data_IF_913091982452
#
_entry.id   IF_913091982452
#
_cell.length_a   1.000
_cell.length_b   1.000
_cell.length_c   1.000
_cell.angle_alpha   90.00
_cell.angle_beta   90.00
_cell.angle_gamma   90.00
#
_symmetry.space_group_name_H-M   'P 1'
#
loop_
_entity.id
_entity.type
_entity.pdbx_description
1 polymer ?
#
# COMPACT_ATOMS: atom_id res chain seq x y z
N UNK A 1 -31.64 -8.26 48.15
CA UNK A 1 -31.51 -8.72 46.81
C UNK A 1 -30.71 -7.48 46.25
N UNK A 2 -29.86 -8.37 45.85
CA UNK A 2 -27.97 -7.75 45.12
C UNK A 2 -29.06 -6.30 43.88
N UNK A 3 -27.99 -5.54 44.17
CA UNK A 3 -28.00 -4.29 42.56
C UNK A 3 -26.82 -4.75 42.60
N UNK A 4 -26.14 -5.70 41.40
CA UNK A 4 -24.81 -5.33 40.34
C UNK A 4 -25.40 -4.45 39.64
N UNK A 5 -24.59 -3.11 39.80
CA UNK A 5 -24.36 -2.22 38.68
C UNK A 5 -23.60 -2.79 37.71
N UNK A 6 -23.93 -3.23 37.02
CA UNK A 6 -22.99 -3.81 35.73
C UNK A 6 -21.80 -2.96 35.48
N UNK A 7 -20.74 -3.18 35.85
CA UNK A 7 -19.25 -2.38 35.53
C UNK A 7 -19.18 -2.21 33.75
N UNK A 8 -19.71 -1.26 33.98
CA UNK A 8 -19.22 -0.04 32.32
C UNK A 8 -17.52 -0.80 31.94
N UNK A 9 -17.82 -1.40 30.70
CA UNK A 9 -16.69 -2.13 30.06
C UNK A 9 -15.94 -0.68 30.10
N UNK A 10 -15.10 -0.48 30.90
CA UNK A 10 -13.89 0.17 30.94
C UNK A 10 -13.08 0.87 29.63
N UNK A 11 -13.50 0.37 28.38
CA UNK A 11 -12.45 0.04 27.17
C UNK A 11 -12.16 1.68 27.04
N UNK A 12 -10.79 1.44 26.90
CA UNK A 12 -9.82 3.38 26.71
C UNK A 12 -10.44 3.27 25.25
N UNK A 13 -11.28 4.58 25.12
CA UNK A 13 -11.55 5.47 23.88
C UNK A 13 -10.02 5.16 22.75
N UNK A 14 -9.79 4.34 22.34
CA UNK A 14 -9.29 4.53 21.18
C UNK A 14 -9.07 5.60 20.02
N UNK A 15 -8.40 6.70 20.42
CA UNK A 15 -8.48 7.70 19.24
C UNK A 15 -7.45 7.34 18.03
N UNK A 16 -7.50 7.13 16.77
CA UNK A 16 -6.77 7.47 15.46
C UNK A 16 -6.05 8.89 15.19
N UNK A 17 -5.04 8.88 15.75
CA UNK A 17 -3.79 10.24 15.24
C UNK A 17 -4.06 10.27 13.79
N UNK A 18 -3.51 9.34 13.33
CA UNK A 18 -3.01 8.88 11.69
C UNK A 18 -1.97 7.89 11.93
N UNK A 19 -1.83 7.95 10.51
CA UNK A 19 -0.91 6.74 9.79
C UNK A 19 0.31 6.71 9.70
N UNK A 20 0.94 6.18 9.82
CA UNK A 20 2.72 6.21 9.75
C UNK A 20 2.26 4.87 8.20
N UNK A 21 3.01 5.61 7.01
CA UNK A 21 3.37 4.96 5.99
C UNK A 21 4.43 4.29 6.04
N UNK A 22 4.90 2.79 5.98
CA UNK A 22 6.79 2.68 5.66
C UNK A 22 6.69 2.31 4.23
N UNK A 23 7.68 3.10 3.83
CA UNK A 23 7.95 2.63 1.94
C UNK A 23 6.94 2.23 1.12
N UNK A 24 5.44 2.80 1.42
CA UNK A 24 3.98 2.19 0.91
C UNK A 24 4.06 2.66 -0.68
N UNK A 25 3.94 1.85 -1.54
CA UNK A 25 3.61 1.24 -2.86
C UNK A 25 1.97 2.46 -3.39
N UNK A 26 2.40 3.39 -3.93
CA UNK A 26 0.73 3.74 -4.90
C UNK A 26 0.57 2.69 -5.52
N UNK A 27 -0.89 2.05 -5.34
CA UNK A 27 -1.22 1.46 -6.70
C UNK A 27 -1.85 1.47 -7.73
N UNK A 28 -1.32 3.01 -8.13
CA UNK A 28 -2.15 4.14 -9.08
C UNK A 28 -0.89 4.22 -10.14
N UNK A 29 -0.67 2.96 -11.04
CA UNK A 29 -0.10 3.48 -12.25
C UNK A 29 0.03 4.67 -12.82
N UNK A 30 1.44 5.64 -12.87
CA UNK A 30 1.48 6.98 -13.54
C UNK A 30 1.06 6.84 -14.75
N UNK A 31 -0.18 7.49 -15.42
CA UNK A 31 -0.73 7.90 -16.85
C UNK A 31 0.55 8.24 -17.55
N UNK A 32 0.46 6.88 -18.71
CA UNK A 32 1.36 7.49 -19.91
C UNK A 32 2.72 6.94 -19.33
N UNK A 33 2.87 6.05 -18.25
CA UNK A 33 4.42 5.95 -17.82
C UNK A 33 4.96 4.93 -19.42
N UNK A 34 6.00 4.58 -19.54
CA UNK A 34 6.88 3.83 -20.80
C UNK A 34 7.71 3.57 -19.72
N UNK A 35 7.58 3.20 -18.33
CA UNK A 35 8.31 2.53 -17.45
C UNK A 35 8.48 0.84 -17.22
N UNK A 36 9.86 0.39 -17.95
CA UNK A 36 9.96 -0.47 -18.20
C UNK A 36 10.39 -1.21 -17.07
N UNK A 37 9.28 -2.53 -16.36
CA UNK A 37 9.18 -3.53 -15.69
C UNK A 37 10.72 -4.43 -15.44
N UNK A 38 11.45 -4.47 -14.40
CA UNK A 38 12.71 -5.28 -15.03
C UNK A 38 11.82 -6.69 -14.36
N UNK A 39 12.46 -7.77 -15.42
CA UNK A 39 12.06 -9.16 -14.82
C UNK A 39 13.08 -9.61 -13.80
N UNK A 40 12.39 -10.29 -13.00
CA UNK A 40 13.34 -10.32 -11.53
C UNK A 40 13.87 -12.46 -12.24
N UNK A 41 15.19 -12.56 -12.34
CA UNK A 41 15.09 -14.05 -12.68
C UNK A 41 15.03 -15.16 -11.84
N UNK A 42 13.93 -15.81 -12.00
CA UNK A 42 13.33 -17.15 -10.91
C UNK A 42 14.64 -17.88 -10.80
N UNK A 43 15.52 -17.39 -9.94
CA UNK A 43 16.83 -18.49 -9.48
C UNK A 43 15.76 -20.25 -9.33
N UNK A 44 16.60 -21.00 -9.52
CA UNK A 44 15.81 -22.34 -9.22
C UNK A 44 15.93 -22.54 -7.97
N UNK A 45 15.17 -22.31 -6.93
CA UNK A 45 15.11 -22.67 -5.63
C UNK A 45 14.17 -23.88 -5.57
N UNK A 46 14.83 -25.10 -4.67
CA UNK A 46 14.32 -25.94 -4.47
C UNK A 46 13.04 -25.66 -4.02
N UNK A 47 11.23 -26.01 -4.36
CA UNK A 47 10.26 -25.55 -3.83
C UNK A 47 10.10 -26.00 -2.62
N UNK A 48 10.19 -25.36 -1.47
CA UNK A 48 9.92 -25.67 -0.92
C UNK A 48 8.12 -25.45 -0.15
N UNK A 49 7.65 -26.05 0.60
CA UNK A 49 5.86 -25.64 1.10
C UNK A 49 5.59 -24.79 1.19
N UNK A 50 6.29 -23.86 1.62
CA UNK A 50 5.88 -22.22 2.27
C UNK A 50 5.57 -21.79 0.75
N UNK A 51 6.81 -22.06 -0.41
CA UNK A 51 7.00 -21.05 -1.66
C UNK A 51 5.35 -21.37 -2.61
N UNK A 52 4.91 -23.30 -2.56
CA UNK A 52 4.14 -23.23 -3.15
C UNK A 52 2.56 -22.70 -2.46
N UNK A 53 2.33 -22.61 -0.88
CA UNK A 53 1.21 -21.67 -0.37
C UNK A 53 1.27 -20.05 -1.01
N UNK A 54 2.36 -19.64 -0.69
CA UNK A 54 2.45 -18.09 -0.89
C UNK A 54 2.21 -17.93 -2.83
N UNK A 55 3.01 -18.77 -3.81
CA UNK A 55 2.56 -18.77 -5.03
C UNK A 55 0.98 -18.89 -4.84
N UNK A 56 0.15 -19.72 -4.22
CA UNK A 56 -1.34 -19.81 -4.63
C UNK A 56 -2.12 -18.80 -4.15
N UNK A 57 -1.23 -18.13 -2.67
CA UNK A 57 -2.00 -17.06 -2.46
C UNK A 57 -1.65 -15.65 -3.04
N UNK A 58 -0.59 -15.65 -3.20
CA UNK A 58 -0.58 -14.82 -4.28
C UNK A 58 -1.66 -14.39 -5.55
N UNK A 59 -1.36 -15.84 -5.90
CA UNK A 59 -2.61 -16.28 -7.28
C UNK A 59 -3.86 -15.33 -7.08
N UNK A 60 -4.55 -15.76 -5.56
CA UNK A 60 -5.64 -15.60 -5.35
C UNK A 60 -5.86 -14.08 -5.00
N UNK A 61 -4.67 -13.05 -4.86
CA UNK A 61 -5.03 -11.93 -4.39
C UNK A 61 -4.61 -11.46 -5.31
N UNK A 62 -4.18 -11.82 -6.71
CA UNK A 62 -4.52 -11.13 -8.24
C UNK A 62 -5.83 -11.11 -8.48
N UNK A 63 -6.71 -12.06 -8.09
CA UNK A 63 -8.17 -12.02 -9.13
C UNK A 63 -9.10 -11.37 -7.85
N UNK A 64 -8.28 -10.76 -6.66
CA UNK A 64 -8.94 -10.05 -5.77
C UNK A 64 -8.97 -8.76 -6.38
N UNK A 65 -7.93 -8.14 -6.93
CA UNK A 65 -7.21 -6.69 -7.05
C UNK A 65 -7.85 -6.45 -8.37
N UNK A 66 -8.34 -7.20 -9.59
CA UNK A 66 -9.20 -7.36 -10.55
C UNK A 66 -10.62 -6.70 -10.64
N UNK A 67 -10.78 -7.66 -9.56
CA UNK A 67 -12.28 -6.50 -9.03
C UNK A 67 -12.62 -5.84 -7.96
N UNK A 68 -11.21 -5.37 -7.35
CA UNK A 68 -11.36 -4.25 -6.51
C UNK A 68 -11.63 -2.80 -6.77
N UNK A 69 -12.20 -2.16 -6.37
CA UNK A 69 -12.65 -0.58 -6.65
C UNK A 69 -12.13 0.41 -5.49
N UNK A 70 -10.92 0.83 -6.38
CA UNK A 70 -10.08 1.93 -5.45
C UNK A 70 -10.77 2.73 -4.83
N UNK A 71 -10.61 3.19 -3.19
CA UNK A 71 -11.14 4.18 -2.73
C UNK A 71 -11.21 5.19 -3.29
N UNK A 72 -11.99 6.28 -3.55
CA UNK A 72 -12.09 7.47 -4.34
C UNK A 72 -11.77 8.85 -3.01
N UNK A 73 -10.66 9.50 -3.35
CA UNK A 73 -10.38 10.51 -2.35
C UNK A 73 -11.01 11.58 -2.85
N UNK A 74 -12.34 12.40 -2.00
CA UNK A 74 -12.99 13.39 -2.53
C UNK A 74 -12.18 14.80 -2.54
N UNK A 75 -10.92 14.97 -2.04
CA UNK A 75 -10.06 15.51 -2.10
C UNK A 75 -9.66 16.08 -3.97
N UNK A 76 -9.35 14.66 -4.47
CA UNK A 76 -9.02 15.03 -6.19
C UNK A 76 -10.31 15.07 -6.40
N UNK A 77 -11.18 14.77 -6.35
CA UNK A 77 -12.40 14.79 -7.04
C UNK A 77 -12.90 16.75 -7.43
N UNK A 78 -12.33 17.48 -5.91
CA UNK A 78 -12.44 18.77 -6.51
C UNK A 78 -11.57 19.32 -7.09
N UNK A 79 -10.42 18.82 -7.60
CA UNK A 79 -9.58 19.16 -8.45
C UNK A 79 -9.92 18.55 -10.08
N UNK A 80 -11.06 17.52 -9.67
CA UNK A 80 -10.68 16.64 -11.59
C UNK A 80 -10.06 15.98 -11.97
N UNK A 81 -9.20 15.05 -10.72
CA UNK A 81 -8.59 13.98 -11.55
C UNK A 81 -9.00 13.02 -11.32
N UNK A 82 -9.80 12.33 -12.36
CA UNK A 82 -10.64 11.14 -12.67
C UNK A 82 -9.38 10.19 -12.97
N UNK A 83 -9.49 9.18 -12.21
CA UNK A 83 -8.83 7.76 -12.64
C UNK A 83 -9.26 6.82 -13.45
N UNK A 84 -8.79 6.60 -14.45
CA UNK A 84 -9.48 5.72 -15.50
C UNK A 84 -8.79 4.40 -14.95
N UNK A 85 -9.48 3.34 -14.58
CA UNK A 85 -9.29 2.28 -14.59
C UNK A 85 -9.69 1.50 -15.68
N UNK A 86 -8.95 0.96 -16.42
CA UNK A 86 -8.71 0.15 -17.58
C UNK A 86 -9.31 -1.27 -17.24
N UNK A 87 -10.71 -0.90 -17.55
CA UNK A 87 -11.38 -2.89 -17.92
C UNK A 87 -11.38 -3.77 -18.82
N UNK A 88 -10.29 -3.86 -19.12
CA UNK A 88 -9.53 -4.96 -20.16
C UNK A 88 -9.24 -5.96 -19.38
N UNK A 89 -10.56 -6.96 -19.35
CA UNK A 89 -10.26 -8.29 -19.09
C UNK A 89 -11.28 -8.89 -19.35
N UNK A 90 -12.06 -9.05 -20.75
CA UNK A 90 -12.79 -10.35 -20.98
C UNK A 90 -12.20 -11.63 -20.91
N UNK A 91 -12.81 -12.45 -20.76
CA UNK A 91 -12.60 -13.96 -20.22
C UNK A 91 -12.40 -14.32 -19.22
N UNK A 92 -13.09 -14.72 -17.98
CA UNK A 92 -12.76 -15.36 -16.84
C UNK A 92 -13.42 -16.71 -17.03
N UNK A 93 -12.99 -17.36 -16.81
CA UNK A 93 -13.87 -18.76 -16.28
C UNK A 93 -14.29 -19.24 -15.30
N UNK A 94 -15.30 -19.29 -15.46
CA UNK A 94 -16.27 -19.94 -13.78
C UNK A 94 -15.45 -20.51 -12.88
N UNK A 95 -14.99 -20.01 -12.01
CA UNK A 95 -14.22 -20.81 -10.77
C UNK A 95 -15.15 -20.42 -9.69
N UNK A 96 -14.91 -21.83 -8.52
CA UNK A 96 -15.36 -22.27 -7.93
C UNK A 96 -16.24 -20.81 -7.24
N UNK A 97 -16.41 -20.28 -6.77
CA UNK A 97 -16.34 -19.14 -5.72
C UNK A 97 -17.48 -17.96 -6.53
N UNK A 98 -18.87 -17.85 -6.63
CA UNK A 98 -19.06 -16.76 -6.61
C UNK A 98 -19.21 -15.67 -8.27
N UNK A 99 -20.40 -15.26 -8.42
CA UNK A 99 -20.31 -14.51 -10.04
C UNK A 99 -19.03 -12.89 -10.15
N UNK A 100 -19.25 -12.66 -10.91
CA UNK A 100 -18.06 -10.80 -11.33
C UNK A 100 -18.74 -10.20 -10.32
N UNK A 101 -20.05 -10.42 -10.51
CA UNK A 101 -21.10 -9.27 -9.41
C UNK A 101 -20.86 -8.89 -8.27
N UNK A 102 -20.69 -10.19 -7.36
CA UNK A 102 -20.75 -10.27 -6.40
C UNK A 102 -19.42 -10.36 -5.20
N UNK A 103 -18.80 -10.05 -6.25
CA UNK A 103 -17.25 -9.86 -5.28
C UNK A 103 -16.78 -8.12 -6.07
N UNK A 104 -17.56 -7.04 -6.52
CA UNK A 104 -17.10 -6.03 -6.70
C UNK A 104 -16.98 -5.58 -5.60
N UNK A 105 -16.19 -4.67 -4.76
CA UNK A 105 -16.08 -3.85 -3.71
C UNK A 105 -17.10 -2.74 -3.89
N UNK A 106 -17.85 -2.34 -2.91
CA UNK A 106 -18.78 -1.15 -2.77
C UNK A 106 -17.74 -0.05 -3.39
N UNK A 107 -18.25 1.17 -3.74
CA UNK A 107 -17.70 2.23 -4.21
C UNK A 107 -17.25 3.14 -2.80
N UNK A 108 -16.85 3.24 -2.50
CA UNK A 108 -15.97 4.33 -0.92
C UNK A 108 -15.52 5.82 -1.34
N UNK A 109 -16.00 6.31 -1.21
CA UNK A 109 -15.72 7.96 -1.06
C UNK A 109 -15.14 8.52 -0.02
N UNK A 110 -13.97 8.82 0.24
CA UNK A 110 -13.78 9.75 1.61
C UNK A 110 -13.87 10.83 1.45
N UNK A 111 -14.02 11.64 2.26
CA UNK A 111 -14.01 13.15 2.19
C UNK A 111 -12.11 13.75 2.13
N UNK A 112 -11.77 13.29 2.99
CA UNK A 112 -9.71 12.63 3.20
C UNK A 112 -9.36 11.87 4.28
N UNK A 113 -8.54 10.85 3.32
CA UNK A 113 -8.23 10.34 4.63
C UNK A 113 -7.71 10.12 5.61
N UNK A 114 -7.20 9.48 6.84
CA UNK A 114 -6.66 10.14 8.03
C UNK A 114 -5.38 10.20 7.10
N UNK A 115 -4.30 11.40 8.23
CA UNK A 115 -3.44 12.21 8.54
C UNK A 115 -2.10 11.20 7.90
N UNK A 116 -1.51 10.87 6.89
CA UNK A 116 -0.09 10.19 6.69
C UNK A 116 1.21 11.02 6.77
N UNK A 117 1.68 10.14 7.53
CA UNK A 117 3.28 10.52 7.51
C UNK A 117 4.25 9.19 6.77
N UNK A 118 5.25 9.62 5.77
CA UNK A 118 5.18 8.69 5.03
C UNK A 118 7.55 8.53 5.16
N UNK A 119 7.27 7.11 6.04
CA UNK A 119 8.79 7.17 6.09
C UNK A 119 9.33 6.11 4.65
N UNK A 120 9.72 6.72 3.90
CA UNK A 120 10.58 6.38 2.65
C UNK A 120 12.00 5.64 2.52
N UNK A 121 12.38 5.13 1.85
CA UNK A 121 13.46 4.35 1.26
C UNK A 121 13.85 5.27 0.86
N UNK A 122 15.47 5.64 0.49
CA UNK A 122 16.18 6.20 -0.47
C UNK A 122 16.51 5.78 -1.86
N UNK A 123 16.94 4.50 -1.87
CA UNK A 123 17.38 3.28 -2.60
C UNK A 123 16.25 3.00 -3.49
N UNK A 124 16.58 2.47 -5.08
CA UNK A 124 15.73 1.70 -5.47
C UNK A 124 16.40 0.40 -5.17
N UNK A 125 15.24 -1.14 -5.74
CA UNK A 125 15.70 -2.40 -5.14
C UNK A 125 16.51 -2.13 -6.49
N UNK A 126 18.02 -3.56 -6.26
CA UNK A 126 18.82 -3.53 -7.20
C UNK A 126 17.81 -4.83 -8.37
N UNK A 127 18.01 -4.39 -9.43
CA UNK A 127 17.24 -5.37 -10.87
C UNK A 127 18.83 -6.36 -11.18
N UNK A 128 18.53 -6.76 -11.79
CA UNK A 128 19.23 -8.10 -12.02
C UNK A 128 19.85 -7.82 -13.76
N UNK A 129 18.80 -6.89 -14.51
CA UNK A 129 18.72 -6.84 -16.03
C UNK A 129 18.12 -5.54 -16.19
N UNK A 130 17.79 -5.00 -17.15
CA UNK A 130 17.03 -3.50 -17.41
C UNK A 130 15.63 -3.92 -16.90
N UNK A 131 15.50 -2.55 -16.49
CA UNK A 131 13.85 -2.17 -16.13
C UNK A 131 14.25 -1.62 -14.76
N UNK A 132 13.01 -1.38 -13.58
CA UNK A 132 13.18 -0.91 -12.54
C UNK A 132 12.07 -2.04 -11.43
N UNK A 133 12.33 -2.05 -10.42
CA UNK A 133 11.81 -2.85 -9.40
C UNK A 133 9.83 -2.43 -9.60
N UNK A 134 8.86 -3.24 -9.78
CA UNK A 134 7.30 -2.46 -9.68
C UNK A 134 7.46 -1.12 -8.32
N UNK A 135 8.01 -1.58 -7.28
CA UNK A 135 8.06 -1.01 -6.36
C UNK A 135 8.61 0.27 -5.90
N UNK A 136 9.69 0.64 -7.04
CA UNK A 136 10.02 2.10 -7.65
C UNK A 136 9.70 2.58 -8.46
N UNK A 137 8.65 2.61 -8.96
CA UNK A 137 7.73 3.47 -9.83
C UNK A 137 7.68 4.58 -9.40
N UNK A 138 7.59 4.89 -8.39
CA UNK A 138 7.26 6.71 -7.99
C UNK A 138 8.47 6.92 -7.20
N UNK A 139 10.00 6.22 -7.40
CA UNK A 139 10.98 6.21 -6.30
C UNK A 139 11.53 7.79 -6.70
N UNK A 140 11.35 8.45 -7.55
CA UNK A 140 12.04 9.84 -7.70
C UNK A 140 10.64 10.74 -7.23
N UNK A 141 9.68 10.83 -6.91
CA UNK A 141 8.71 11.33 -6.11
C UNK A 141 9.15 11.17 -4.50
N UNK A 142 8.84 12.23 -3.92
CA UNK A 142 9.07 12.16 -2.82
C UNK A 142 8.09 11.64 -1.71
N UNK A 143 7.05 11.81 -2.47
CA UNK A 143 5.55 11.19 -1.69
C UNK A 143 5.11 9.96 -2.22
N UNK A 144 5.99 9.09 -3.27
CA UNK A 144 6.33 8.08 -3.55
C UNK A 144 4.39 7.86 -4.78
N UNK A 145 3.92 8.69 -5.55
CA UNK A 145 3.17 9.17 -6.09
C UNK A 145 1.72 8.86 -5.01
N UNK A 146 1.62 9.02 -3.67
CA UNK A 146 0.36 9.06 -3.05
C UNK A 146 -0.29 10.81 -2.98
N UNK A 147 0.39 11.57 -3.55
CA UNK A 147 -0.12 13.23 -3.87
C UNK A 147 -0.96 12.72 -5.17
N UNK A 148 -0.33 12.25 -5.79
CA UNK A 148 -1.06 12.34 -7.34
C UNK A 148 -2.36 11.42 -6.70
N UNK A 149 -2.29 10.72 -5.94
CA UNK A 149 -3.66 9.56 -5.69
C UNK A 149 -4.93 10.74 -4.90
N UNK A 150 -4.25 11.30 -3.52
CA UNK A 150 -5.13 12.40 -3.01
C UNK A 150 -3.82 13.64 -3.11
N UNK A 151 -4.40 13.97 -3.05
CA UNK A 151 -3.28 15.83 -2.32
C UNK A 151 -3.66 15.81 -1.35
N UNK A 152 -2.49 15.69 -0.57
CA UNK A 152 -2.30 16.36 1.07
C UNK A 152 -2.57 15.11 1.89
N UNK A 153 -2.79 14.04 1.02
CA UNK A 153 -2.89 12.67 2.22
C UNK A 153 -1.25 12.32 3.10
N UNK A 154 -0.43 12.71 2.17
CA UNK A 154 1.20 12.74 2.85
C UNK A 154 1.31 14.13 3.13
N UNK A 155 1.47 14.21 4.84
CA UNK A 155 2.14 15.51 5.19
C UNK A 155 3.10 16.00 5.37
N UNK A 156 3.88 14.88 5.37
CA UNK A 156 5.27 14.87 5.89
C UNK A 156 5.77 13.43 5.60
N UNK A 157 7.15 13.81 5.03
CA UNK A 157 8.23 12.80 4.46
C UNK A 157 9.46 12.45 5.14
N UNK A 158 10.03 11.09 5.65
CA UNK A 158 11.36 10.92 6.48
C UNK A 158 12.26 9.88 5.62
N UNK A 159 13.08 10.35 5.21
CA UNK A 159 13.93 9.52 4.35
C UNK A 159 15.06 8.58 4.98
N UNK A 160 14.77 7.23 5.13
CA UNK A 160 15.77 6.21 5.42
C UNK A 160 16.95 6.13 4.07
N UNK A 161 18.18 5.28 4.69
CA UNK A 161 18.59 4.47 3.81
C UNK A 161 17.84 2.99 3.31
N UNK A 162 18.81 2.22 2.16
CA UNK A 162 18.27 1.29 1.93
C UNK A 162 17.14 0.95 1.20
N UNK A 163 16.99 0.40 0.29
CA UNK A 163 15.68 0.09 -0.38
C UNK A 163 14.16 -0.86 0.09
N UNK A 164 13.00 -0.59 -0.71
CA UNK A 164 11.93 -1.58 0.00
C UNK A 164 11.97 -3.02 0.32
N UNK A 165 13.32 -3.69 0.42
CA UNK A 165 13.24 -4.86 0.76
C UNK A 165 14.50 -4.49 1.93
N UNK A 166 15.58 -4.14 2.07
CA UNK A 166 16.49 -4.26 3.11
C UNK A 166 16.55 -3.01 4.01
N UNK A 167 15.44 -2.15 3.89
CA UNK A 167 15.40 -0.77 5.06
C UNK A 167 15.42 -1.20 6.36
N UNK A 168 14.93 -2.40 6.99
CA UNK A 168 14.72 -3.49 7.48
C UNK A 168 16.03 -4.09 7.79
N UNK A 169 16.77 -4.15 7.63
CA UNK A 169 18.43 -4.86 7.73
C UNK A 169 18.73 -4.50 8.72
N UNK A 170 19.61 -5.69 9.70
CA UNK A 170 20.72 -4.79 11.06
C UNK A 170 21.21 -4.10 10.60
N UNK A 171 21.88 -3.36 9.68
CA UNK A 171 22.79 -2.19 9.13
C UNK A 171 21.55 -0.91 9.11
N UNK A 172 20.26 -1.29 8.94
CA UNK A 172 19.92 0.31 8.78
C UNK A 172 18.32 0.47 10.06
N UNK A 173 18.35 -1.02 10.86
CA UNK A 173 17.31 -1.39 12.02
C UNK A 173 17.03 -0.05 12.75
N UNK A 174 18.36 0.54 13.11
CA UNK A 174 18.27 1.84 14.08
C UNK A 174 17.87 2.87 13.55
N UNK A 175 17.95 3.38 12.36
CA UNK A 175 17.74 4.39 11.17
C UNK A 175 16.01 4.47 11.33
N UNK A 176 15.92 3.43 10.54
CA UNK A 176 13.93 2.99 10.07
C UNK A 176 13.53 3.49 11.50
N UNK A 177 14.00 2.81 13.18
CA UNK A 177 12.85 2.75 14.00
C UNK A 177 13.15 3.73 14.61
N UNK A 178 14.29 4.95 14.73
CA UNK A 178 14.82 6.01 15.00
C UNK A 178 13.45 7.00 13.83
N UNK A 179 13.38 7.02 12.90
CA UNK A 179 12.21 7.71 11.64
C UNK A 179 10.75 7.61 11.99
N UNK A 180 10.48 5.81 12.19
CA UNK A 180 9.37 5.53 12.71
C UNK A 180 8.50 6.42 13.76
N UNK A 181 9.83 6.73 14.77
CA UNK A 181 9.01 6.94 16.19
C UNK A 181 9.30 8.63 15.82
N UNK A 182 9.90 9.35 14.59
CA UNK A 182 9.74 10.88 14.50
C UNK A 182 8.59 11.11 13.80
N UNK A 183 8.03 9.82 12.90
CA UNK A 183 7.08 9.42 12.13
C UNK A 183 5.42 10.01 13.36
N UNK A 184 5.34 9.06 14.56
CA UNK A 184 4.78 9.06 15.56
C UNK A 184 4.33 10.41 16.30
N UNK A 185 5.60 10.66 16.19
CA UNK A 185 6.21 11.91 17.37
C UNK A 185 4.97 13.53 16.21
N UNK A 186 4.93 13.42 14.97
CA UNK A 186 4.87 14.59 14.26
C UNK A 186 3.18 14.28 14.29
N UNK A 187 2.46 12.60 14.13
CA UNK A 187 1.06 12.60 14.45
C UNK A 187 0.47 13.04 15.92
N UNK A 188 1.11 12.81 16.99
CA UNK A 188 0.94 12.62 18.12
C UNK A 188 0.50 14.37 18.48
N UNK A 189 1.42 15.64 17.58
CA UNK A 189 1.51 16.74 18.09
C UNK A 189 2.57 17.35 18.92
#
# INVERSE_FOLDING_TARGET
>A
GGMDEGAGDGGDEVEIVGLVMIDSVCPVWPVGSEVKIGTWIETEVPEHKNLKLARRAMKLAGGMVKVWKMPRCGAAFRNGVDYEVSEEGKDVEKSFYGSRAEKETAEVVWDRPPRGVLVRASDCVPMPGEGISPVDVYRGDAKLGWDGYCPGYVEKTFLTKGNHFDMFAWGYVDEITERVAEACRYLEG
#
